data_IF_735588567745
#
_entry.id   IF_735588567745
#
_cell.length_a   1.000
_cell.length_b   1.000
_cell.length_c   1.000
_cell.angle_alpha   90.00
_cell.angle_beta   90.00
_cell.angle_gamma   90.00
#
_symmetry.space_group_name_H-M   'P 1'
#
loop_
_entity.id
_entity.type
_entity.pdbx_description
1 polymer ?
#
# COMPACT_ATOMS: atom_id res chain seq x y z
N UNK A 1 18.49 -19.06 -3.11
CA UNK A 1 17.21 -18.96 -2.47
C UNK A 1 16.80 -17.48 -2.71
N UNK A 2 15.39 -17.81 -2.97
CA UNK A 2 14.82 -16.13 -3.39
C UNK A 2 14.08 -15.63 -1.97
N UNK A 3 14.77 -14.73 -1.88
CA UNK A 3 15.14 -13.85 -0.61
C UNK A 3 13.75 -13.49 -0.39
N UNK A 4 12.80 -13.29 0.57
CA UNK A 4 11.38 -13.47 1.05
C UNK A 4 11.20 -12.13 1.05
N UNK A 5 10.47 -10.76 0.27
CA UNK A 5 10.67 -9.84 0.22
C UNK A 5 9.46 -9.50 1.29
N UNK A 6 10.30 -8.53 1.98
CA UNK A 6 8.82 -8.59 3.28
C UNK A 6 8.04 -6.93 3.08
N UNK A 7 6.55 -7.81 2.76
CA UNK A 7 5.25 -6.35 3.07
C UNK A 7 5.34 -6.06 4.37
N UNK A 8 4.68 -4.99 4.28
CA UNK A 8 4.41 -4.28 5.67
C UNK A 8 3.31 -2.96 5.14
N UNK A 9 2.60 -2.55 6.42
CA UNK A 9 2.01 -1.91 6.76
C UNK A 9 2.74 -1.05 6.99
N UNK A 10 3.18 0.45 6.35
CA UNK A 10 4.31 1.37 7.21
C UNK A 10 3.58 2.49 7.59
N UNK A 11 3.81 3.35 8.33
CA UNK A 11 3.28 4.52 8.78
C UNK A 11 3.64 5.50 7.60
N UNK A 12 2.72 6.86 7.32
CA UNK A 12 3.17 7.40 5.96
C UNK A 12 3.33 9.03 7.03
N UNK A 13 4.73 9.49 6.46
CA UNK A 13 4.73 11.04 7.32
C UNK A 13 4.57 11.90 6.11
N UNK A 14 4.43 13.21 6.56
CA UNK A 14 4.33 14.49 5.66
C UNK A 14 4.78 16.13 6.37
N UNK A 15 6.00 16.33 6.59
CA UNK A 15 6.74 16.91 7.17
C UNK A 15 6.43 16.99 9.18
N UNK A 16 7.06 15.76 9.07
CA UNK A 16 7.38 14.91 10.30
C UNK A 16 5.55 14.81 11.09
N UNK A 17 4.57 14.89 10.61
CA UNK A 17 3.16 14.48 11.11
C UNK A 17 2.93 13.11 10.40
N UNK A 18 2.08 12.20 11.15
CA UNK A 18 2.11 10.99 10.61
C UNK A 18 0.40 11.43 9.81
N UNK A 19 0.70 10.93 8.90
CA UNK A 19 -0.97 11.11 7.53
C UNK A 19 -1.71 9.79 7.31
N UNK A 20 -1.27 8.96 7.80
CA UNK A 20 -1.40 7.63 7.67
C UNK A 20 -1.21 6.26 7.19
N UNK A 21 -1.69 5.33 6.65
CA UNK A 21 -0.60 4.10 6.22
C UNK A 21 -0.37 4.08 4.69
N UNK A 22 0.36 3.02 4.81
CA UNK A 22 0.61 3.03 3.36
C UNK A 22 1.21 1.29 3.36
N UNK A 23 0.87 0.34 2.43
CA UNK A 23 1.92 -0.52 2.13
C UNK A 23 3.44 -0.29 1.59
N UNK A 24 4.60 -1.20 2.09
CA UNK A 24 6.03 -1.13 1.61
C UNK A 24 6.38 -2.51 1.42
N UNK A 25 7.44 -2.63 0.69
CA UNK A 25 8.16 -3.73 0.64
C UNK A 25 9.73 -3.36 0.52
N UNK A 26 9.95 -4.12 1.82
CA UNK A 26 11.78 -3.60 1.82
C UNK A 26 11.87 -2.11 1.88
N UNK A 27 10.93 -1.74 2.53
CA UNK A 27 11.01 0.16 3.15
C UNK A 27 10.42 1.21 1.85
N UNK A 28 10.28 0.30 0.87
CA UNK A 28 9.93 1.03 -0.45
C UNK A 28 8.38 1.27 -0.85
N UNK A 29 7.52 2.28 -1.01
CA UNK A 29 6.19 2.13 -0.60
C UNK A 29 5.45 2.11 -2.39
N UNK A 30 4.41 1.13 -2.67
CA UNK A 30 3.98 0.39 -3.36
C UNK A 30 3.14 1.73 -4.12
N UNK A 31 3.52 1.63 -5.43
CA UNK A 31 2.87 2.52 -6.68
C UNK A 31 0.96 2.48 -6.76
N UNK A 32 0.81 3.96 -7.22
CA UNK A 32 -0.53 4.04 -7.46
C UNK A 32 -1.57 4.22 -5.79
N UNK A 33 -0.75 3.97 -4.60
CA UNK A 33 -1.88 3.92 -3.83
C UNK A 33 -2.01 5.21 -3.22
N UNK A 34 -3.36 5.03 -3.22
CA UNK A 34 -4.59 5.72 -3.02
C UNK A 34 -5.18 6.04 -1.71
N UNK A 35 -5.41 4.89 -0.60
CA UNK A 35 -5.46 5.32 0.12
C UNK A 35 -5.53 3.56 1.28
N UNK A 36 -4.69 3.68 2.29
CA UNK A 36 -5.14 2.43 3.60
C UNK A 36 -5.80 3.19 4.37
N UNK A 37 -7.03 1.58 4.30
CA UNK A 37 -7.31 1.95 5.86
C UNK A 37 -7.44 0.95 6.90
N UNK A 38 -7.22 1.00 8.23
CA UNK A 38 -7.25 -0.35 8.70
C UNK A 38 -8.73 -0.15 9.45
N UNK A 39 -9.05 -1.23 9.55
CA UNK A 39 -10.25 -1.14 10.38
C UNK A 39 -10.19 -2.21 11.30
N UNK A 40 -10.29 -1.87 12.13
CA UNK A 40 -10.61 -2.39 13.77
C UNK A 40 -12.10 -2.44 14.17
N UNK A 41 -12.43 -3.94 14.11
CA UNK A 41 -13.95 -4.19 14.35
C UNK A 41 -13.48 -5.02 15.83
N UNK A 42 -14.56 -4.74 16.96
CA UNK A 42 -14.35 -5.51 18.31
C UNK A 42 -13.80 -7.38 18.09
N UNK A 43 -14.07 -7.73 17.01
CA UNK A 43 -13.56 -9.09 16.49
C UNK A 43 -12.78 -9.29 15.56
N UNK A 44 -12.32 -9.05 14.80
CA UNK A 44 -11.73 -8.88 13.08
C UNK A 44 -10.58 -7.16 13.11
N UNK A 45 -9.80 -7.46 12.74
CA UNK A 45 -8.96 -6.40 11.55
C UNK A 45 -8.65 -6.40 10.25
N UNK A 46 -8.86 -5.59 9.91
CA UNK A 46 -8.85 -5.50 8.48
C UNK A 46 -8.51 -4.51 7.35
N UNK A 47 -7.73 -4.89 6.97
CA UNK A 47 -6.98 -3.52 6.02
C UNK A 47 -7.38 -3.87 4.59
N UNK A 48 -8.51 -2.49 4.37
CA UNK A 48 -8.67 -2.12 2.43
C UNK A 48 -7.63 -1.17 1.92
N UNK A 49 -7.12 -1.38 0.88
CA UNK A 49 -6.02 -0.88 -0.13
C UNK A 49 -7.18 -0.58 -1.21
N UNK A 50 -6.57 1.26 -1.22
CA UNK A 50 -7.04 1.52 -2.71
C UNK A 50 -5.64 2.07 -3.47
N UNK A 51 -5.74 1.14 -5.14
CA UNK A 51 -4.93 2.03 -5.62
C UNK A 51 -6.09 2.59 -6.85
N UNK A 52 -5.40 3.62 -7.45
CA UNK A 52 -5.32 4.55 -8.75
C UNK A 52 -5.17 3.89 -9.64
N UNK A 53 -5.95 3.48 -10.12
CA UNK A 53 -6.17 2.61 -11.65
C UNK A 53 -6.64 3.84 -12.53
N UNK A 54 -6.01 3.77 -14.55
CA UNK A 54 -6.16 4.87 -15.46
C UNK A 54 -6.45 3.93 -16.27
N UNK A 55 -7.12 4.22 -17.30
CA UNK A 55 -7.94 3.33 -18.48
C UNK A 55 -6.20 2.80 -19.09
N UNK A 56 -5.38 3.56 -19.09
CA UNK A 56 -4.19 3.01 -19.89
C UNK A 56 -3.94 1.41 -19.20
N UNK A 57 -3.96 1.25 -18.01
CA UNK A 57 -4.13 0.13 -17.09
C UNK A 57 -5.34 -0.99 -17.37
N UNK A 58 -6.00 -0.87 -18.52
CA UNK A 58 -6.82 -1.87 -19.19
C UNK A 58 -6.32 -2.66 -20.47
N UNK A 59 -5.05 -2.95 -20.65
CA UNK A 59 -4.33 -3.25 -21.76
C UNK A 59 -3.50 -4.47 -21.14
N UNK A 60 -2.62 -3.75 -20.22
CA UNK A 60 -1.85 -4.92 -19.30
C UNK A 60 -2.83 -4.91 -17.74
N UNK A 61 -2.90 -5.76 -16.84
CA UNK A 61 -3.14 -5.95 -15.63
C UNK A 61 -2.24 -4.24 -14.90
N UNK A 62 -3.25 -3.81 -13.95
CA UNK A 62 -2.83 -2.19 -13.13
C UNK A 62 -1.12 -3.04 -12.81
N UNK A 63 -0.14 -2.62 -13.25
CA UNK A 63 1.49 -2.68 -12.31
C UNK A 63 1.54 -2.15 -11.27
N UNK A 64 1.77 -2.41 -10.05
CA UNK A 64 1.91 -2.04 -9.05
C UNK A 64 3.26 -2.32 -8.29
N UNK A 65 4.12 -1.37 -8.69
CA UNK A 65 5.66 -1.39 -8.84
C UNK A 65 6.11 -0.54 -7.15
N UNK A 66 7.54 -0.71 -7.21
CA UNK A 66 8.10 -0.05 -5.47
C UNK A 66 8.34 1.46 -6.35
N UNK A 67 8.13 1.91 -5.19
CA UNK A 67 8.95 3.72 -5.94
C UNK A 67 9.41 3.90 -4.27
#
# INVERSE_FOLDING_TARGET
MAETKQVKISKLFKHGKQIGYCLTVDGQMLSNQKQVSINTYPLDASVGVEFVWHESMIIDAPDIHLK
#
